data_IF_373396919486
#
_entry.id   IF_373396919486
#
_cell.length_a   1.000
_cell.length_b   1.000
_cell.length_c   1.000
_cell.angle_alpha   90.00
_cell.angle_beta   90.00
_cell.angle_gamma   90.00
#
_symmetry.space_group_name_H-M   'P 1'
#
loop_
_entity.id
_entity.type
_entity.pdbx_description
1 polymer ?
#
# COMPACT_ATOMS: atom_id res chain seq x y z
N UNK A 1 -26.10 2.47 5.87
CA UNK A 1 -25.68 1.76 7.28
C UNK A 1 -25.02 0.36 6.44
N UNK A 2 -24.18 -0.24 6.54
CA UNK A 2 -23.39 -1.40 6.10
C UNK A 2 -22.24 -1.33 7.04
N UNK A 3 -22.26 -1.87 8.29
CA UNK A 3 -20.65 -2.05 8.85
C UNK A 3 -20.23 -3.00 8.14
N UNK A 4 -18.72 -3.19 7.76
CA UNK A 4 -18.01 -4.05 7.35
C UNK A 4 -17.23 -4.12 8.30
N UNK A 5 -17.57 -5.25 9.27
CA UNK A 5 -17.05 -6.21 10.61
C UNK A 5 -15.69 -6.49 9.60
N UNK A 6 -14.32 -6.18 9.63
CA UNK A 6 -13.03 -6.32 9.23
C UNK A 6 -12.91 -7.24 10.50
N UNK A 7 -13.53 -8.88 10.09
CA UNK A 7 -13.55 -9.75 11.28
C UNK A 7 -12.35 -10.33 11.32
N UNK A 8 -11.42 -10.20 12.49
CA UNK A 8 -10.22 -11.19 12.79
C UNK A 8 -9.16 -11.26 11.56
N UNK A 9 -8.29 -10.58 12.21
CA UNK A 9 -6.80 -10.78 11.72
C UNK A 9 -6.28 -11.20 13.27
N UNK A 10 -6.41 -12.32 13.98
CA UNK A 10 -5.89 -12.90 14.98
C UNK A 10 -4.52 -13.04 14.46
N UNK A 11 -3.64 -12.54 15.57
CA UNK A 11 -2.41 -13.14 16.09
C UNK A 11 -1.82 -13.99 15.29
N UNK A 12 -0.44 -13.08 14.80
CA UNK A 12 0.73 -13.71 14.06
C UNK A 12 2.08 -13.49 15.01
N UNK A 13 2.66 -14.34 15.35
CA UNK A 13 4.24 -13.45 16.03
C UNK A 13 5.13 -13.21 15.38
N UNK A 14 6.04 -12.11 15.75
CA UNK A 14 6.68 -11.38 15.24
C UNK A 14 7.26 -11.40 14.11
N UNK A 15 6.32 -10.85 13.17
CA UNK A 15 7.02 -10.74 11.52
C UNK A 15 7.23 -9.28 11.72
N UNK A 16 8.95 -9.11 11.08
CA UNK A 16 9.25 -8.12 10.51
C UNK A 16 8.90 -7.48 9.37
N UNK A 17 8.21 -6.55 9.24
CA UNK A 17 7.35 -6.12 7.95
C UNK A 17 7.93 -4.71 7.57
N UNK A 18 7.70 -4.24 6.29
CA UNK A 18 8.13 -3.20 5.60
C UNK A 18 7.11 -1.96 5.32
N UNK A 19 7.45 -1.02 5.95
CA UNK A 19 6.09 -0.19 5.71
C UNK A 19 6.90 1.17 4.32
N UNK A 20 6.93 0.54 3.09
CA UNK A 20 7.58 1.10 2.25
C UNK A 20 6.20 3.08 1.88
N UNK A 21 6.43 3.53 2.53
CA UNK A 21 5.72 5.12 2.33
C UNK A 21 6.48 5.75 1.28
N UNK A 22 6.52 6.16 0.13
CA UNK A 22 7.03 6.94 -0.22
C UNK A 22 6.32 8.12 -0.68
N UNK A 23 5.36 8.69 0.48
CA UNK A 23 4.79 9.92 -0.71
C UNK A 23 5.42 10.64 0.38
N UNK A 24 6.47 11.62 -0.24
CA UNK A 24 6.80 12.99 0.42
C UNK A 24 5.72 13.60 -0.66
N UNK A 25 4.82 13.91 0.52
CA UNK A 25 4.06 15.13 -0.72
C UNK A 25 4.68 16.41 -0.50
N UNK A 26 5.20 16.98 -1.79
CA UNK A 26 5.76 18.67 -1.35
C UNK A 26 5.16 19.76 -1.66
N UNK A 27 5.77 20.46 -0.38
CA UNK A 27 4.60 21.62 -0.34
C UNK A 27 4.66 22.57 -0.58
N UNK A 28 3.25 23.28 -1.10
CA UNK A 28 2.56 24.25 -1.63
C UNK A 28 3.72 25.77 -0.41
N UNK A 29 4.12 27.20 -1.37
CA UNK A 29 5.02 28.15 -0.56
C UNK A 29 4.23 28.88 0.18
N UNK A 30 4.24 28.42 1.67
CA UNK A 30 3.58 29.52 2.40
C UNK A 30 4.25 29.70 3.71
N UNK A 31 5.87 30.73 4.02
CA UNK A 31 6.55 31.62 4.60
C UNK A 31 6.04 31.41 6.01
N UNK A 32 6.27 30.07 7.19
CA UNK A 32 6.80 30.54 8.54
C UNK A 32 7.71 29.53 8.94
N UNK A 33 8.77 29.87 9.50
CA UNK A 33 10.04 29.23 9.89
C UNK A 33 9.86 28.04 10.36
N UNK A 34 10.07 27.04 9.92
CA UNK A 34 10.49 25.49 10.05
C UNK A 34 11.48 25.24 11.06
N UNK A 35 11.54 25.66 12.35
CA UNK A 35 12.63 24.53 13.10
C UNK A 35 12.66 23.06 12.66
N UNK A 36 13.20 22.70 12.61
CA UNK A 36 13.76 21.42 12.03
C UNK A 36 12.39 20.43 12.66
N UNK A 37 11.50 20.06 12.20
CA UNK A 37 10.66 19.16 12.95
C UNK A 37 10.33 18.07 12.08
N UNK A 38 10.06 16.50 12.59
CA UNK A 38 10.20 15.89 11.67
C UNK A 38 8.76 15.78 10.66
N UNK A 39 9.49 15.53 9.26
CA UNK A 39 8.11 15.80 8.43
C UNK A 39 7.66 14.37 7.67
N UNK A 40 8.66 13.60 8.13
CA UNK A 40 8.36 12.01 7.23
C UNK A 40 6.95 11.46 7.25
N UNK A 41 6.34 11.10 6.15
CA UNK A 41 5.08 10.39 6.23
C UNK A 41 3.81 10.87 6.80
N UNK A 42 3.98 12.21 7.04
CA UNK A 42 2.97 13.33 7.56
C UNK A 42 2.50 13.98 6.68
N UNK A 43 0.77 14.28 6.91
CA UNK A 43 0.09 14.71 6.28
C UNK A 43 0.15 16.23 7.06
N UNK A 44 0.53 17.22 6.25
CA UNK A 44 0.48 18.60 6.64
C UNK A 44 -1.14 18.64 7.22
N UNK A 45 -0.91 19.58 8.60
CA UNK A 45 -2.11 20.54 8.75
C UNK A 45 -2.83 21.29 7.55
N UNK A 46 -4.11 21.54 6.89
CA UNK A 46 -4.77 22.58 5.91
C UNK A 46 -5.25 22.90 6.44
N UNK A 47 -6.24 24.12 5.86
CA UNK A 47 -7.83 24.63 5.99
C UNK A 47 -8.93 23.82 6.93
N UNK A 48 -8.99 22.43 7.11
CA UNK A 48 -10.00 21.63 7.61
C UNK A 48 -10.58 20.61 6.21
N UNK A 49 -9.92 21.20 4.78
CA UNK A 49 -10.58 20.65 3.22
C UNK A 49 -10.22 19.32 3.20
N UNK A 50 -9.08 19.13 3.44
CA UNK A 50 -7.77 18.05 2.96
C UNK A 50 -8.52 16.76 3.69
N UNK A 51 -9.30 15.59 2.40
CA UNK A 51 -9.55 14.71 2.37
C UNK A 51 -8.34 13.59 2.74
N UNK A 52 -8.25 13.04 3.96
CA UNK A 52 -7.16 12.20 3.99
C UNK A 52 -7.53 10.19 4.04
N UNK A 53 -6.73 9.41 3.92
CA UNK A 53 -6.63 8.09 3.68
C UNK A 53 -6.48 7.72 5.51
N UNK A 54 -7.01 6.99 6.12
CA UNK A 54 -6.91 5.89 7.41
C UNK A 54 -5.55 6.27 7.64
N UNK A 55 -5.26 5.22 6.41
CA UNK A 55 -3.40 5.38 6.04
C UNK A 55 -2.28 6.79 6.16
N UNK A 56 -2.72 7.42 5.70
CA UNK A 56 -2.10 8.66 6.09
C UNK A 56 -2.12 9.46 6.86
N UNK A 57 -3.58 9.70 7.45
CA UNK A 57 -3.73 10.44 8.70
C UNK A 57 -2.60 9.93 9.94
N UNK A 58 -2.48 8.66 10.04
CA UNK A 58 -1.62 8.05 11.09
C UNK A 58 -0.04 7.88 10.64
N UNK A 59 1.11 8.96 11.53
CA UNK A 59 1.99 9.11 11.77
C UNK A 59 3.32 7.87 11.73
N UNK A 60 4.30 7.71 11.28
CA UNK A 60 5.44 6.27 10.88
C UNK A 60 4.91 5.75 12.48
N UNK A 61 5.43 6.10 13.53
CA UNK A 61 5.37 6.07 14.91
C UNK A 61 4.10 4.73 15.20
N UNK A 62 2.97 5.17 14.64
CA UNK A 62 1.73 4.36 14.92
C UNK A 62 1.99 2.84 13.81
N UNK A 63 2.99 2.52 13.42
CA UNK A 63 2.80 1.46 12.84
C UNK A 63 2.95 0.65 13.76
N UNK A 64 2.29 -0.87 13.78
CA UNK A 64 2.19 -1.98 14.53
C UNK A 64 0.86 -1.37 15.39
N UNK A 65 0.82 -0.19 15.96
CA UNK A 65 -0.58 0.05 16.70
C UNK A 65 -1.60 0.43 16.41
N UNK A 66 -1.83 1.64 15.31
CA UNK A 66 -3.09 1.64 15.03
C UNK A 66 -2.62 1.54 12.93
N UNK A 67 -1.36 1.38 12.22
CA UNK A 67 -1.07 1.09 10.85
C UNK A 67 -0.66 -0.16 11.00
N UNK A 68 -1.13 -0.78 10.15
CA UNK A 68 -0.42 -2.01 9.64
C UNK A 68 0.55 -1.99 8.42
N UNK A 69 1.01 -2.49 8.41
CA UNK A 69 1.73 -2.79 7.35
C UNK A 69 1.88 -3.06 5.43
N UNK A 70 2.42 -2.27 4.88
CA UNK A 70 1.96 -2.48 3.27
C UNK A 70 2.91 -3.75 2.85
N UNK A 71 3.72 -4.24 2.61
CA UNK A 71 4.27 -5.24 2.42
C UNK A 71 4.64 -6.34 3.63
N UNK A 72 4.26 -7.73 3.30
CA UNK A 72 4.62 -8.67 4.20
C UNK A 72 5.32 -9.97 3.52
N UNK A 73 6.36 -9.89 4.21
CA UNK A 73 7.14 -11.03 3.80
C UNK A 73 8.29 -11.66 4.40
N UNK A 74 9.08 -12.78 4.52
CA UNK A 74 9.90 -13.51 5.27
C UNK A 74 11.35 -12.79 5.91
N UNK A 75 11.80 -12.13 4.38
CA UNK A 75 13.00 -11.20 4.36
C UNK A 75 13.67 -10.88 5.30
N UNK A 76 12.53 -9.86 6.10
CA UNK A 76 13.68 -9.09 7.19
C UNK A 76 13.31 -9.68 8.82
N UNK A 77 12.85 -11.35 8.86
CA UNK A 77 13.64 -11.36 10.04
C UNK A 77 14.77 -11.68 10.19
N UNK A 78 15.22 -11.77 11.44
CA UNK A 78 16.16 -12.10 12.02
C UNK A 78 16.94 -13.70 11.38
N UNK A 79 17.64 -13.62 10.74
CA UNK A 79 18.71 -14.30 10.25
C UNK A 79 18.06 -14.90 8.76
N UNK A 80 17.28 -13.97 8.44
CA UNK A 80 16.48 -14.53 6.80
C UNK A 80 16.99 -13.40 5.99
N UNK A 81 17.42 -14.46 4.86
CA UNK A 81 18.37 -13.22 3.61
C UNK A 81 17.09 -13.34 3.19
N UNK A 82 17.70 -11.85 1.27
CA UNK A 82 16.77 -11.57 0.39
C UNK A 82 16.01 -10.56 0.42
N UNK A 83 16.11 -9.66 1.96
CA UNK A 83 15.15 -8.79 2.12
C UNK A 83 15.47 -7.56 1.06
N UNK A 84 16.14 -7.30 0.52
CA UNK A 84 16.51 -6.14 -0.99
C UNK A 84 16.05 -6.82 -1.76
N UNK A 85 16.28 -7.62 -2.03
CA UNK A 85 15.66 -8.38 -3.57
C UNK A 85 13.92 -7.56 -3.23
N UNK A 86 13.23 -8.60 -2.29
CA UNK A 86 12.03 -8.18 -2.22
C UNK A 86 11.19 -6.44 -1.71
N UNK A 87 12.13 -5.73 -1.40
CA UNK A 87 12.26 -4.50 -1.32
C UNK A 87 11.65 -3.63 -2.64
N UNK A 88 12.91 -4.01 -3.26
CA UNK A 88 13.04 -3.87 -5.19
C UNK A 88 11.40 -4.18 -5.54
N UNK A 89 11.53 -5.41 -5.82
CA UNK A 89 10.21 -6.17 -6.01
C UNK A 89 8.95 -5.42 -5.90
N UNK A 90 9.32 -5.05 -4.42
CA UNK A 90 7.58 -4.01 -4.17
C UNK A 90 7.76 -2.74 -4.15
N UNK A 91 8.66 -2.22 -4.95
CA UNK A 91 8.55 -1.15 -5.42
C UNK A 91 8.40 -0.71 -6.80
N UNK A 92 8.60 -1.97 -7.60
CA UNK A 92 8.24 -2.22 -8.81
C UNK A 92 6.95 -2.48 -9.05
N UNK A 93 6.11 -3.50 -8.29
CA UNK A 93 5.00 -3.82 -8.07
C UNK A 93 3.74 -2.80 -7.75
N UNK A 94 4.30 -1.59 -6.56
CA UNK A 94 3.65 -0.66 -6.64
C UNK A 94 3.64 0.46 -7.82
N UNK A 95 4.87 0.66 -8.58
CA UNK A 95 4.93 1.86 -10.13
C UNK A 95 4.45 0.95 -10.47
N UNK A 96 4.50 -0.51 -11.03
CA UNK A 96 3.53 -1.16 -12.00
C UNK A 96 2.36 -0.45 -11.76
N UNK A 97 1.28 -0.65 -10.60
CA UNK A 97 0.12 -1.11 -10.74
C UNK A 97 -0.37 0.55 -10.64
N UNK A 98 0.37 1.83 -10.50
CA UNK A 98 0.07 2.83 -10.67
C UNK A 98 0.11 3.16 -11.92
N UNK A 99 0.40 2.51 -12.17
CA UNK A 99 0.97 2.61 -14.15
C UNK A 99 -0.28 2.62 -14.72
N UNK A 100 -0.79 0.63 -14.24
CA UNK A 100 -1.88 0.00 -15.05
C UNK A 100 -3.45 0.85 -14.76
N UNK A 101 -3.55 0.98 -13.44
CA UNK A 101 -4.52 2.08 -12.84
C UNK A 101 -4.52 3.52 -12.45
N UNK A 102 -4.84 4.44 -13.53
CA UNK A 102 -4.68 5.62 -12.85
C UNK A 102 -5.91 6.19 -12.49
N UNK A 103 -4.76 6.75 -11.29
CA UNK A 103 -5.69 6.98 -10.21
C UNK A 103 -6.17 6.07 -9.49
N UNK A 104 -5.77 5.10 -8.88
CA UNK A 104 -5.69 4.40 -7.81
C UNK A 104 -5.37 4.87 -6.62
N UNK A 105 -5.44 4.85 -5.07
CA UNK A 105 -4.85 5.68 -4.25
C UNK A 105 -3.87 4.75 -3.79
N UNK A 106 -2.83 5.38 -3.37
CA UNK A 106 -1.30 4.84 -2.86
C UNK A 106 -1.50 3.91 -2.41
N UNK A 107 -2.91 3.02 -1.71
CA UNK A 107 -2.74 2.04 -0.73
C UNK A 107 -2.97 0.68 -1.43
N UNK A 108 -1.33 -0.05 -1.71
CA UNK A 108 -1.81 -1.26 -2.14
C UNK A 108 -0.82 -1.83 -0.72
N UNK A 109 -1.63 -3.45 -0.93
CA UNK A 109 -0.95 -3.95 0.13
C UNK A 109 -0.17 -5.52 -0.24
N UNK A 110 0.71 -5.77 -0.23
CA UNK A 110 1.26 -6.84 -0.91
C UNK A 110 1.58 -7.82 0.41
N UNK A 111 0.72 -9.11 0.00
CA UNK A 111 1.30 -10.42 0.45
C UNK A 111 2.57 -11.49 -0.29
N UNK A 112 3.23 -11.81 0.63
CA UNK A 112 4.28 -13.06 0.00
C UNK A 112 3.66 -14.35 0.78
N UNK A 113 2.76 -15.11 0.57
CA UNK A 113 3.00 -16.58 1.28
C UNK A 113 3.73 -17.40 0.60
N UNK A 114 4.86 -18.02 0.80
CA UNK A 114 5.63 -18.86 0.08
C UNK A 114 6.19 -18.76 -1.36
N UNK A 115 5.56 -19.28 -2.11
CA UNK A 115 5.93 -19.11 -3.63
C UNK A 115 4.74 -17.74 -4.09
N UNK A 116 3.54 -18.11 -3.67
CA UNK A 116 3.25 -17.17 -3.90
C UNK A 116 2.81 -15.86 -3.81
N UNK A 117 2.67 -14.94 -5.04
CA UNK A 117 2.08 -13.11 -4.39
C UNK A 117 1.01 -12.80 -4.65
N UNK A 118 0.41 -12.54 -3.39
CA UNK A 118 -0.36 -11.88 -3.29
C UNK A 118 -1.24 -10.10 -3.10
N UNK A 119 -1.38 -9.52 -4.33
CA UNK A 119 -1.34 -7.79 -4.67
C UNK A 119 -3.11 -7.47 -4.00
N UNK A 120 -3.24 -6.79 -3.22
CA UNK A 120 -4.46 -5.60 -2.99
C UNK A 120 -4.53 -4.59 -3.17
N UNK A 121 -5.41 -4.18 -4.47
CA UNK A 121 -5.14 -2.87 -4.55
C UNK A 121 -6.05 -2.33 -4.42
N UNK A 122 -6.67 -1.04 -3.43
CA UNK A 122 -7.90 -0.63 -3.42
C UNK A 122 -7.66 0.50 -4.49
N UNK A 123 -8.98 0.33 -5.62
CA UNK A 123 -8.94 0.75 -6.80
C UNK A 123 -10.28 1.78 -6.93
N UNK A 124 -10.23 3.08 -7.31
CA UNK A 124 -11.45 3.54 -7.86
C UNK A 124 -12.12 2.97 -8.89
N UNK A 125 -13.43 2.70 -9.41
CA UNK A 125 -13.20 1.90 -10.68
C UNK A 125 -13.84 3.41 -11.58
N UNK A 126 -13.26 3.78 -11.98
CA UNK A 126 -12.96 4.86 -13.05
C UNK A 126 -13.36 4.19 -14.25
N UNK A 127 -12.94 2.81 -14.43
CA UNK A 127 -12.93 2.38 -15.92
C UNK A 127 -14.18 1.36 -15.76
N UNK A 128 -14.65 1.35 -17.00
CA UNK A 128 -15.94 -0.12 -17.22
C UNK A 128 -15.63 -1.49 -16.75
N UNK A 129 -16.37 -2.26 -16.30
CA UNK A 129 -15.68 -3.43 -15.48
C UNK A 129 -15.28 -4.50 -16.91
N UNK A 130 -15.66 -4.58 -17.90
CA UNK A 130 -14.90 -5.70 -18.70
C UNK A 130 -13.33 -5.08 -19.18
N UNK A 131 -12.83 -3.46 -19.14
CA UNK A 131 -11.77 -3.18 -19.76
C UNK A 131 -10.95 -3.65 -17.79
N UNK A 132 -11.30 -3.10 -17.32
CA UNK A 132 -10.79 -3.61 -15.49
C UNK A 132 -10.84 -5.05 -15.46
N UNK A 133 -11.54 -6.28 -15.17
CA UNK A 133 -11.29 -7.64 -15.21
C UNK A 133 -9.94 -7.85 -16.69
N UNK A 134 -10.07 -7.06 -17.82
CA UNK A 134 -8.89 -7.55 -18.71
C UNK A 134 -7.67 -6.97 -18.13
N UNK A 135 -7.48 -6.02 -17.16
CA UNK A 135 -6.01 -5.40 -17.00
C UNK A 135 -5.66 -6.22 -15.69
N UNK A 136 -7.20 -6.58 -14.57
CA UNK A 136 -6.80 -7.94 -13.88
C UNK A 136 -5.81 -9.07 -14.40
N UNK A 137 -6.52 -9.75 -14.93
CA UNK A 137 -6.08 -10.74 -15.89
C UNK A 137 -4.89 -10.96 -16.61
N UNK A 138 -4.58 -9.31 -16.95
CA UNK A 138 -2.96 -8.83 -18.27
C UNK A 138 -2.41 -8.91 -16.79
N UNK A 139 -2.55 -7.98 -15.96
CA UNK A 139 -1.48 -8.02 -14.79
C UNK A 139 -1.18 -9.24 -14.12
N UNK A 140 -1.76 -10.44 -13.56
CA UNK A 140 -2.12 -11.41 -13.19
C UNK A 140 -0.62 -12.14 -13.79
N UNK A 141 -1.39 -11.97 -15.24
CA UNK A 141 -0.56 -13.28 -16.41
C UNK A 141 1.04 -12.62 -16.58
N UNK A 142 1.30 -11.56 -16.57
CA UNK A 142 2.30 -10.66 -16.98
C UNK A 142 3.33 -11.25 -16.05
N UNK A 143 2.71 -10.68 -14.61
CA UNK A 143 3.69 -10.89 -13.44
C UNK A 143 3.78 -12.18 -12.98
N UNK A 144 3.56 -13.53 -13.35
CA UNK A 144 3.22 -14.64 -13.14
C UNK A 144 4.30 -14.74 -14.02
N UNK A 145 4.21 -14.80 -15.15
CA UNK A 145 5.98 -14.91 -16.30
C UNK A 145 6.66 -14.24 -15.94
N UNK A 146 6.31 -13.35 -15.32
CA UNK A 146 7.59 -12.34 -15.35
C UNK A 146 8.57 -12.97 -14.07
N UNK A 147 7.72 -13.12 -12.75
CA UNK A 147 8.32 -13.33 -11.50
C UNK A 147 8.92 -15.13 -11.67
N UNK A 148 8.25 -15.90 -12.55
CA UNK A 148 8.42 -17.21 -12.30
C UNK A 148 7.24 -17.76 -10.90
N UNK A 149 6.20 -17.36 -11.05
CA UNK A 149 5.51 -17.64 -9.49
C UNK A 149 4.06 -17.18 -10.23
N UNK A 150 3.03 -17.89 -8.81
CA UNK A 150 1.81 -17.84 -9.38
C UNK A 150 1.55 -16.14 -8.14
N UNK A 151 0.73 -15.29 -9.11
CA UNK A 151 0.41 -14.36 -8.28
C UNK A 151 -1.07 -13.74 -8.97
N UNK A 152 -1.71 -12.88 -7.65
CA UNK A 152 -3.14 -13.29 -7.85
C UNK A 152 -3.25 -11.78 -7.42
N UNK A 153 -4.00 -11.09 -8.23
CA UNK A 153 -4.17 -9.56 -8.47
C UNK A 153 -5.83 -9.21 -8.09
N UNK A 154 -5.69 -9.29 -6.48
CA UNK A 154 -7.68 -8.94 -5.85
C UNK A 154 -7.47 -7.04 -5.90
N UNK A 155 -9.03 -6.65 -6.49
CA UNK A 155 -9.08 -5.08 -6.54
C UNK A 155 -10.39 -4.78 -5.32
N UNK A 156 -10.44 -4.28 -4.45
CA UNK A 156 -11.15 -3.65 -3.40
C UNK A 156 -11.77 -2.19 -4.25
N UNK A 157 -13.18 -2.16 -4.32
CA UNK A 157 -13.36 -0.82 -4.61
C UNK A 157 -13.47 -0.01 -3.34
N UNK A 158 -13.00 1.18 -3.62
CA UNK A 158 -12.89 1.84 -1.96
C UNK A 158 -13.21 3.52 -2.42
N UNK A 159 -14.19 3.75 -1.19
CA UNK A 159 -14.43 5.41 -0.82
C UNK A 159 -14.10 5.20 0.87
N UNK A 160 -12.81 5.01 1.03
CA UNK A 160 -12.09 4.94 2.27
C UNK A 160 -11.76 6.20 2.71
N UNK A 161 -12.80 7.24 3.45
CA UNK A 161 -12.23 8.47 3.67
C UNK A 161 -12.31 8.39 5.44
N UNK A 162 -11.10 8.64 6.30
CA UNK A 162 -11.17 8.88 7.39
C UNK A 162 -11.37 10.53 8.04
N UNK A 163 -12.97 10.67 8.56
CA UNK A 163 -12.85 11.58 8.75
C UNK A 163 -12.49 11.78 10.77
#
# INVERSE_FOLDING_TARGET
ERNIHCSGIKHFPKLNLICINLNTSPPSPTSREVGAKNRAARVGLGKGDKLVTCEEAHAPHHITHRKDWLSLHTGNLDGEDQATERAVEDVFLHQFLLGIFPGSPDQLILKRQANQVEICALVLRQLPAHRFSFLVGYGDTLLSHFYKCPVHLQTVPSKIVCI
#
